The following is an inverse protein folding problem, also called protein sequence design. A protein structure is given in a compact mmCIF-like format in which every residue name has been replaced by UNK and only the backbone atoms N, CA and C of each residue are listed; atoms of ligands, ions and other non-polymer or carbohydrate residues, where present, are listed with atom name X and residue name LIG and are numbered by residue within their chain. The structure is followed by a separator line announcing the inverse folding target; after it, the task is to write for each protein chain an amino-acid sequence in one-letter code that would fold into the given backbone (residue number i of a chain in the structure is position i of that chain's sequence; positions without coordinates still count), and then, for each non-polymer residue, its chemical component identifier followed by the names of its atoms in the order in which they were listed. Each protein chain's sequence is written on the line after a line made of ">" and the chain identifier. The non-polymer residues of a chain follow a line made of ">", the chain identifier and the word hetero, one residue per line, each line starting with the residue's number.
data_IF_888176310000
#
_entry.id   IF_888176310000
#
_cell.length_a   1.000
_cell.length_b   1.000
_cell.length_c   1.000
_cell.angle_alpha   90.00
_cell.angle_beta   90.00
_cell.angle_gamma   90.00
#
_symmetry.space_group_name_H-M   'P 1'
#
loop_
_entity.id
_entity.type
_entity.pdbx_description
1 polymer ?
#
# COMPACT_ATOMS: atom_id res chain seq x y z
N UNK A 1 -32.03 -25.70 9.54
CA UNK A 1 -30.79 -24.87 7.83
C UNK A 1 -29.94 -23.62 8.23
N UNK A 2 -29.20 -23.61 9.05
CA UNK A 2 -29.03 -22.77 9.32
C UNK A 2 -27.40 -22.05 8.32
N UNK A 3 -27.76 -20.64 7.88
CA UNK A 3 -26.58 -20.46 7.01
C UNK A 3 -25.34 -19.82 7.59
N UNK A 4 -24.67 -20.26 6.97
CA UNK A 4 -22.74 -19.84 7.61
C UNK A 4 -22.97 -18.79 7.08
N UNK A 5 -22.98 -17.25 7.28
CA UNK A 5 -22.89 -16.26 7.01
C UNK A 5 -22.20 -15.66 8.33
N UNK A 6 -20.65 -16.06 8.85
CA UNK A 6 -20.11 -15.27 9.51
C UNK A 6 -19.26 -13.73 9.43
N UNK A 7 -20.05 -12.79 10.24
CA UNK A 7 -19.93 -11.72 9.83
C UNK A 7 -18.43 -11.82 10.55
N UNK A 8 -17.12 -11.21 9.72
CA UNK A 8 -16.34 -10.55 9.96
C UNK A 8 -16.36 -9.55 10.99
N UNK A 9 -15.35 -9.30 11.70
CA UNK A 9 -15.48 -8.33 13.01
C UNK A 9 -13.50 -7.57 12.67
N UNK A 10 -13.61 -6.41 12.58
CA UNK A 10 -12.40 -6.04 12.67
C UNK A 10 -12.48 -5.24 14.30
N UNK A 11 -11.28 -5.39 15.11
CA UNK A 11 -11.04 -5.41 16.23
C UNK A 11 -10.33 -3.92 16.39
N UNK A 12 -11.05 -3.10 16.80
CA UNK A 12 -10.42 -1.77 17.21
C UNK A 12 -10.70 -1.42 18.83
N UNK A 13 -9.40 -0.70 19.08
CA UNK A 13 -9.10 -0.98 20.53
C UNK A 13 -9.86 -1.58 21.51
N UNK A 14 -9.68 -2.89 21.03
CA UNK A 14 -10.41 -4.18 21.93
C UNK A 14 -12.22 -4.38 21.78
N UNK A 15 -12.85 -3.10 20.77
CA UNK A 15 -13.62 -3.77 20.17
C UNK A 15 -13.94 -3.74 18.89
N UNK A 16 -14.82 -4.88 18.95
CA UNK A 16 -14.71 -5.46 17.42
C UNK A 16 -16.39 -5.10 16.81
N UNK A 17 -16.21 -4.54 15.60
CA UNK A 17 -16.83 -3.58 15.11
C UNK A 17 -17.32 -4.48 13.40
N UNK A 18 -18.22 -5.15 12.91
CA UNK A 18 -18.99 -5.80 11.99
C UNK A 18 -18.09 -5.27 10.65
N UNK A 19 -17.54 -6.16 9.69
CA UNK A 19 -16.94 -5.45 8.42
C UNK A 19 -18.72 -5.00 7.65
N UNK A 20 -19.26 -5.80 7.90
CA UNK A 20 -20.63 -5.01 7.32
C UNK A 20 -20.64 -3.43 7.33
N UNK A 21 -20.51 -3.12 8.60
CA UNK A 21 -20.56 -2.05 9.31
C UNK A 21 -19.66 -1.10 8.58
N UNK A 22 -18.61 -1.18 7.92
CA UNK A 22 -17.88 -0.59 7.03
C UNK A 22 -17.93 -0.44 5.77
N UNK A 23 -18.32 -1.30 4.85
CA UNK A 23 -18.55 -1.37 4.16
C UNK A 23 -19.95 -0.49 3.07
N UNK A 24 -20.63 0.11 4.24
CA UNK A 24 -22.04 0.59 3.79
C UNK A 24 -21.79 1.78 4.16
N UNK A 25 -20.81 2.10 4.33
CA UNK A 25 -20.23 3.95 5.22
C UNK A 25 -20.30 4.86 4.14
N UNK A 26 -20.49 5.80 4.52
CA UNK A 26 -20.65 7.66 3.26
C UNK A 26 -18.84 7.38 3.26
N UNK A 27 -18.47 8.34 2.04
CA UNK A 27 -16.95 8.41 1.96
C UNK A 27 -16.23 10.01 3.19
N UNK A 28 -17.11 10.13 3.71
CA UNK A 28 -16.77 11.17 4.95
C UNK A 28 -16.38 10.20 6.14
N UNK A 29 -16.83 9.13 6.29
CA UNK A 29 -16.27 8.49 7.47
C UNK A 29 -15.37 7.45 6.99
N UNK A 30 -15.04 7.09 6.04
CA UNK A 30 -14.26 6.29 5.12
C UNK A 30 -12.86 7.02 5.49
N UNK A 31 -12.91 8.12 5.04
CA UNK A 31 -11.43 9.19 5.40
C UNK A 31 -11.22 8.96 7.07
N UNK A 32 -12.44 9.33 7.64
CA UNK A 32 -12.18 9.46 9.42
C UNK A 32 -11.68 8.52 9.81
N UNK A 33 -11.51 7.19 9.09
CA UNK A 33 -11.47 6.15 9.68
C UNK A 33 -9.97 5.83 9.08
N UNK A 34 -9.66 6.23 7.95
CA UNK A 34 -8.13 6.37 7.22
C UNK A 34 -7.63 6.56 8.20
N UNK A 35 -8.06 8.03 8.37
CA UNK A 35 -7.20 8.65 9.72
C UNK A 35 -6.69 8.40 11.15
N UNK A 36 -7.94 7.57 11.64
CA UNK A 36 -7.95 7.21 12.89
C UNK A 36 -7.13 5.92 13.08
N UNK A 37 -7.14 4.80 11.94
CA UNK A 37 -5.95 3.73 11.88
C UNK A 37 -4.54 3.96 11.80
N UNK A 38 -4.72 5.40 10.24
CA UNK A 38 -3.26 6.28 11.03
C UNK A 38 -2.47 6.41 11.90
N UNK A 39 -3.27 6.90 12.90
CA UNK A 39 -3.20 7.54 14.42
C UNK A 39 -3.00 6.29 15.34
N UNK A 40 -3.44 5.47 14.97
CA UNK A 40 -3.48 4.08 15.93
C UNK A 40 -2.16 3.57 15.55
N UNK A 41 -1.74 3.47 14.54
CA UNK A 41 -0.28 2.45 13.96
C UNK A 41 0.68 3.41 14.36
N UNK A 42 0.47 4.51 14.34
CA UNK A 42 1.49 5.25 14.95
C UNK A 42 2.23 4.97 16.07
N UNK A 43 1.47 4.80 17.11
CA UNK A 43 0.88 4.40 18.71
C UNK A 43 1.81 3.20 18.89
N UNK A 44 1.76 2.28 17.99
CA UNK A 44 2.01 0.41 18.16
C UNK A 44 3.64 0.15 17.84
N UNK A 45 4.61 1.27 17.34
CA UNK A 45 5.86 0.90 16.37
C UNK A 45 6.85 1.70 17.25
N UNK A 46 6.91 2.11 18.46
CA UNK A 46 8.23 2.09 19.06
C UNK A 46 9.27 1.26 20.02
N UNK A 47 8.89 0.29 19.16
CA UNK A 47 9.82 -1.20 19.61
C UNK A 47 10.76 -2.09 18.86
N UNK A 48 10.57 -1.27 17.35
CA UNK A 48 12.08 -2.14 16.23
C UNK A 48 12.99 -0.69 15.95
N UNK A 49 14.27 -1.23 15.92
CA UNK A 49 15.17 -0.69 16.35
C UNK A 49 15.86 -0.33 15.19
N UNK A 50 15.70 1.19 14.81
CA UNK A 50 16.63 1.54 13.92
C UNK A 50 16.84 2.55 12.56
N UNK A 51 15.85 2.73 12.11
CA UNK A 51 15.48 4.06 11.28
C UNK A 51 14.88 5.13 11.54
N UNK A 52 15.51 6.22 11.59
CA UNK A 52 15.19 7.20 12.04
C UNK A 52 13.36 7.61 11.25
N UNK A 53 12.05 8.07 11.80
CA UNK A 53 11.06 7.97 10.95
C UNK A 53 11.19 9.35 10.28
N UNK A 54 11.30 9.85 8.86
CA UNK A 54 10.76 10.58 8.18
C UNK A 54 10.09 11.57 8.21
N UNK A 55 9.92 12.82 8.68
CA UNK A 55 8.53 13.53 8.52
C UNK A 55 7.94 13.56 6.96
N UNK A 56 6.51 13.80 6.82
CA UNK A 56 6.47 13.65 5.54
C UNK A 56 6.91 14.82 4.49
N UNK A 57 6.74 15.71 5.75
CA UNK A 57 7.40 17.11 4.57
C UNK A 57 8.12 17.22 4.14
N UNK A 58 9.28 16.39 5.35
CA UNK A 58 11.03 16.04 4.56
C UNK A 58 11.30 15.35 3.76
N UNK A 59 10.70 14.29 3.54
CA UNK A 59 9.99 13.41 2.67
C UNK A 59 9.83 14.13 1.01
N UNK A 60 8.59 14.83 0.67
CA UNK A 60 8.38 15.80 0.05
C UNK A 60 9.31 16.61 -0.49
N UNK A 61 9.86 17.49 0.76
CA UNK A 61 11.27 18.53 -0.37
C UNK A 61 12.40 17.87 -0.54
N UNK A 62 12.63 16.75 0.18
CA UNK A 62 14.26 16.06 -0.89
C UNK A 62 13.65 15.43 -1.96
N UNK A 63 12.55 14.87 -1.99
CA UNK A 63 11.88 14.56 -3.38
C UNK A 63 11.97 15.56 -3.96
N UNK A 64 11.45 17.17 -3.82
CA UNK A 64 10.99 17.91 -4.68
C UNK A 64 12.72 18.28 -5.23
N UNK A 65 13.69 18.29 -3.86
CA UNK A 65 15.20 18.87 -4.75
C UNK A 65 15.68 17.95 -6.01
N UNK A 66 15.15 16.57 -6.09
CA UNK A 66 15.39 15.56 -6.81
C UNK A 66 14.78 15.82 -8.63
N UNK A 67 13.43 16.22 -8.42
CA UNK A 67 12.54 16.46 -9.49
C UNK A 67 11.48 17.24 -8.73
N UNK A 68 10.92 18.83 -9.50
CA UNK A 68 10.28 19.44 -8.29
C UNK A 68 8.74 19.09 -8.82
N UNK A 69 8.69 18.49 -9.83
CA UNK A 69 7.24 17.73 -10.54
C UNK A 69 6.60 16.79 -9.44
N UNK A 70 7.51 16.08 -9.21
CA UNK A 70 6.88 14.78 -8.17
C UNK A 70 5.88 14.53 -6.82
N UNK A 71 6.57 15.65 -6.03
CA UNK A 71 5.96 16.03 -4.69
C UNK A 71 4.18 16.52 -5.16
N UNK A 72 3.84 17.27 -6.05
CA UNK A 72 2.48 17.46 -6.66
C UNK A 72 1.69 15.78 -7.12
N UNK A 73 2.98 15.16 -8.23
CA UNK A 73 2.41 14.24 -8.44
C UNK A 73 2.10 13.17 -7.67
N UNK A 74 2.93 13.20 -6.71
CA UNK A 74 2.62 11.66 -6.17
C UNK A 74 2.19 11.96 -4.71
N UNK A 75 1.52 13.32 -4.45
CA UNK A 75 0.32 13.43 -3.64
C UNK A 75 -0.64 13.27 -4.34
N UNK A 76 -1.21 13.91 -5.40
CA UNK A 76 -2.13 13.35 -5.75
C UNK A 76 -2.37 11.96 -6.19
N UNK A 77 -1.70 11.20 -6.86
CA UNK A 77 -1.78 9.59 -6.54
C UNK A 77 -2.34 8.99 -5.38
N UNK A 78 -1.40 9.44 -4.12
CA UNK A 78 -1.49 9.33 -2.99
C UNK A 78 -3.13 9.41 -2.48
N UNK A 79 -3.39 10.26 -2.53
CA UNK A 79 -4.77 11.01 -2.08
C UNK A 79 -6.05 9.72 -3.28
N UNK A 80 -5.85 9.44 -4.30
CA UNK A 80 -6.58 8.52 -5.00
C UNK A 80 -5.88 6.83 -4.47
N UNK A 81 -5.01 6.66 -4.14
CA UNK A 81 -4.86 5.47 -3.78
C UNK A 81 -5.13 5.59 -2.03
N UNK A 82 -5.03 6.26 -1.31
CA UNK A 82 -5.66 5.94 0.09
C UNK A 82 -7.30 6.34 0.25
N UNK A 83 -7.78 6.60 -1.31
CA UNK A 83 -9.10 6.37 -1.29
C UNK A 83 -10.06 4.57 -1.11
N UNK A 84 -9.29 4.60 -1.51
CA UNK A 84 -9.12 2.44 -1.65
C UNK A 84 -9.05 2.04 0.01
N UNK A 85 -10.03 1.39 -0.06
CA UNK A 85 -10.17 0.94 1.41
C UNK A 85 -9.14 -0.19 1.86
N UNK A 86 -8.52 0.37 3.40
CA UNK A 86 -7.63 -0.11 3.95
C UNK A 86 -5.85 0.72 3.32
N UNK A 87 -5.76 1.38 2.34
CA UNK A 87 -4.93 1.71 1.69
C UNK A 87 -4.39 2.91 2.93
N UNK A 88 -2.98 2.79 2.93
CA UNK A 88 -2.38 4.43 4.10
C UNK A 88 -1.01 4.55 3.18
N UNK A 89 -0.35 5.42 4.16
CA UNK A 89 1.07 5.68 4.06
C UNK A 89 1.96 5.66 5.33
N UNK A 90 2.89 5.10 5.45
CA UNK A 90 3.81 5.16 6.52
C UNK A 90 5.04 5.52 5.80
N UNK A 91 6.00 6.25 6.72
CA UNK A 91 7.35 7.54 6.59
C UNK A 91 8.27 6.86 7.53
N UNK A 92 9.04 5.31 6.91
CA UNK A 92 9.82 5.00 7.79
C UNK A 92 11.42 4.70 7.26
N UNK A 93 12.42 6.10 7.16
CA UNK A 93 13.50 6.48 5.97
C UNK A 93 13.30 6.71 4.36
N UNK A 94 11.94 6.01 4.17
CA UNK A 94 11.39 5.93 2.76
C UNK A 94 9.51 5.85 3.16
N UNK A 95 9.11 6.25 2.08
CA UNK A 95 7.54 6.32 1.80
C UNK A 95 7.02 4.77 1.89
N UNK A 96 6.49 4.05 2.99
CA UNK A 96 6.05 2.95 2.14
C UNK A 96 4.47 2.68 1.89
N UNK A 97 3.92 2.40 1.30
CA UNK A 97 2.17 2.30 0.91
C UNK A 97 2.03 1.03 0.78
N UNK A 98 0.67 0.91 2.01
CA UNK A 98 0.65 0.00 2.61
C UNK A 98 -1.27 -0.33 2.73
N UNK A 99 -1.31 -1.74 2.56
CA UNK A 99 -2.96 -1.66 3.25
C UNK A 99 -2.99 -2.74 4.42
N UNK A 100 -4.10 -2.20 5.37
CA UNK A 100 -4.10 -2.89 6.17
C UNK A 100 -4.75 -4.53 6.20
N UNK A 101 -4.32 -5.36 6.71
CA UNK A 101 -4.55 -6.94 6.31
C UNK A 101 -5.42 -7.39 7.56
N UNK A 102 -6.92 -7.95 7.52
CA UNK A 102 -7.20 -8.54 8.44
C UNK A 102 -6.35 -9.98 9.65
N UNK A 103 -5.25 -10.07 8.71
CA UNK A 103 -4.31 -11.35 9.23
C UNK A 103 -3.59 -10.01 10.42
N UNK A 104 -3.61 -8.72 10.44
CA UNK A 104 -2.60 -8.33 10.79
C UNK A 104 -1.14 -7.76 10.68
N UNK A 105 -0.93 -8.71 9.22
CA UNK A 105 0.16 -8.65 8.42
C UNK A 105 0.35 -7.42 7.28
N UNK A 106 0.92 -5.93 7.84
CA UNK A 106 -0.13 -4.86 6.35
C UNK A 106 0.57 -5.54 4.72
N UNK A 107 -0.17 -5.37 4.16
CA UNK A 107 0.38 -5.46 2.64
C UNK A 107 1.34 -4.62 2.21
N UNK A 108 2.89 -4.52 2.01
CA UNK A 108 3.33 -3.38 1.00
C UNK A 108 3.52 -3.28 -0.04
N UNK A 109 2.47 -2.56 -1.17
CA UNK A 109 2.21 -3.03 -1.86
C UNK A 109 3.40 -1.82 -2.85
N UNK A 110 4.24 -0.82 -2.27
CA UNK A 110 5.45 -0.27 -3.04
C UNK A 110 6.39 0.88 -1.72
N UNK A 111 7.41 0.89 -1.76
CA UNK A 111 8.25 1.88 -1.41
C UNK A 111 8.72 2.57 -2.08
N UNK A 112 8.86 3.99 -1.68
CA UNK A 112 9.42 4.70 -2.55
C UNK A 112 10.27 5.60 -1.85
N UNK A 113 11.45 5.93 -2.68
CA UNK A 113 12.82 6.42 -1.86
C UNK A 113 12.46 7.82 -2.10
N UNK A 114 13.18 9.01 -1.00
CA UNK A 114 13.15 10.08 -1.07
C UNK A 114 13.92 10.66 -2.59
N UNK A 115 14.75 9.55 -3.33
CA UNK A 115 15.10 9.80 -4.97
C UNK A 115 14.25 9.71 -6.09
N UNK A 116 12.74 9.45 -5.69
CA UNK A 116 11.64 8.77 -6.28
C UNK A 116 11.94 7.45 -6.95
N UNK A 117 13.21 6.70 -6.31
CA UNK A 117 12.64 4.92 -6.70
C UNK A 117 11.76 4.28 -6.07
N UNK A 118 11.07 3.46 -6.90
CA UNK A 118 9.58 2.77 -6.48
C UNK A 118 10.25 1.07 -6.33
N UNK A 119 10.34 1.13 -5.22
CA UNK A 119 10.53 -0.60 -4.90
C UNK A 119 9.15 -1.71 -4.84
N UNK A 120 8.57 -2.08 -5.31
CA UNK A 120 7.30 -3.21 -5.44
C UNK A 120 8.14 -4.45 -4.74
N UNK A 121 9.14 -4.87 -4.40
CA UNK A 121 10.04 -6.27 -4.12
C UNK A 121 9.17 -6.62 -2.66
N UNK A 122 8.97 -5.91 -1.92
CA UNK A 122 8.33 -6.25 -0.29
C UNK A 122 6.68 -6.51 -1.12
N UNK A 123 6.14 -6.78 -1.91
CA UNK A 123 4.93 -7.10 -2.30
C UNK A 123 4.44 -8.36 -2.56
N UNK A 124 6.32 -9.13 -2.62
CA UNK A 124 6.45 -11.06 -3.08
C UNK A 124 6.93 -11.29 -1.99
N UNK A 125 6.63 -10.56 -0.48
CA UNK A 125 7.49 -11.42 1.01
C UNK A 125 5.96 -12.24 1.26
N UNK A 126 7.17 -13.33 2.22
CA UNK A 126 6.23 -14.16 3.04
C UNK A 126 5.14 -14.96 2.16
N UNK A 127 4.55 -15.89 2.31
CA UNK A 127 3.63 -16.69 1.39
C UNK A 127 2.58 -15.89 0.27
N UNK A 128 3.09 -14.63 0.34
CA UNK A 128 2.26 -13.69 -0.91
C UNK A 128 2.91 -13.70 -2.47
N UNK A 129 4.29 -14.41 -2.30
CA UNK A 129 5.20 -14.13 -3.57
C UNK A 129 4.46 -14.87 -4.94
N UNK A 130 3.75 -15.18 -4.81
CA UNK A 130 2.86 -15.55 -6.19
C UNK A 130 1.77 -14.46 -6.75
N UNK A 131 1.21 -13.74 -5.69
CA UNK A 131 0.21 -12.58 -5.68
C UNK A 131 1.15 -11.35 -5.98
N UNK A 132 1.93 -11.07 -5.28
CA UNK A 132 2.99 -10.22 -5.42
C UNK A 132 4.21 -10.27 -7.13
N UNK A 133 4.35 -11.07 -7.10
CA UNK A 133 4.95 -11.58 -8.60
C UNK A 133 3.53 -10.86 -9.92
N UNK A 134 2.45 -11.60 -9.49
CA UNK A 134 1.25 -11.35 -10.35
C UNK A 134 1.10 -9.54 -11.05
N UNK A 135 1.18 -8.88 -10.00
CA UNK A 135 0.82 -7.93 -9.29
C UNK A 135 2.17 -7.06 -10.01
N UNK A 136 3.30 -7.50 -10.39
CA UNK A 136 4.37 -6.61 -10.43
C UNK A 136 4.68 -6.86 -12.05
N UNK A 137 3.93 -8.25 -12.54
CA UNK A 137 3.87 -8.34 -14.20
C UNK A 137 3.19 -7.39 -14.37
N UNK A 138 1.68 -7.36 -13.81
CA UNK A 138 0.99 -6.06 -14.52
C UNK A 138 1.26 -5.41 -15.06
N UNK A 139 2.17 -4.44 -13.46
CA UNK A 139 3.33 -3.15 -13.40
C UNK A 139 4.42 -3.47 -14.90
N UNK A 140 4.83 -4.16 -14.76
CA UNK A 140 5.76 -4.61 -16.15
C UNK A 140 5.26 -4.10 -17.38
N UNK A 141 4.00 -4.84 -17.57
CA UNK A 141 3.59 -4.41 -18.92
C UNK A 141 3.15 -3.44 -18.87
N UNK A 142 3.01 -2.03 -18.32
CA UNK A 142 2.41 -0.67 -18.39
C UNK A 142 3.79 0.02 -18.61
N UNK A 143 4.97 -0.10 -18.13
CA UNK A 143 6.17 0.67 -18.30
C UNK A 143 7.19 -0.09 -19.03
N UNK A 144 6.69 -1.52 -20.05
CA UNK A 144 7.70 -1.90 -20.84
C UNK A 144 9.16 -2.13 -19.88
N UNK A 145 8.79 -2.95 -18.70
CA UNK A 145 10.03 -3.48 -17.45
C UNK A 145 9.26 -5.26 -17.87
N UNK A 146 10.25 -5.56 -16.84
CA UNK A 146 10.29 -7.50 -16.56
C UNK A 146 9.78 -7.08 -15.00
N UNK A 147 9.93 -8.73 -14.50
CA UNK A 147 10.05 -8.98 -13.29
C UNK A 147 10.84 -10.09 -13.25
N UNK A 148 12.37 -9.94 -12.50
CA UNK A 148 13.17 -10.57 -12.23
C UNK A 148 13.01 -12.26 -10.93
N UNK A 149 13.73 -13.14 -11.19
CA UNK A 149 13.86 -14.33 -10.26
C UNK A 149 13.22 -14.44 -8.91
N UNK A 150 13.51 -12.78 -8.54
CA UNK A 150 12.87 -13.16 -7.16
C UNK A 150 11.20 -12.13 -7.03
N UNK A 151 10.77 -11.79 -8.57
CA UNK A 151 9.71 -11.54 -8.16
C UNK A 151 9.04 -9.75 -8.08
N UNK A 152 10.94 -8.73 -8.63
CA UNK A 152 10.93 -7.95 -8.36
C UNK A 152 10.72 -7.15 -10.10
N UNK A 153 9.75 -6.09 -9.50
CA UNK A 153 10.10 -5.41 -10.63
C UNK A 153 11.03 -4.60 -11.75
N UNK A 154 11.33 -4.39 -12.56
CA UNK A 154 12.78 -3.93 -12.94
C UNK A 154 12.44 -3.41 -14.15
N UNK A 155 13.20 -1.80 -15.07
CA UNK A 155 13.56 -1.77 -15.87
C UNK A 155 14.83 -1.79 -16.43
N UNK A 156 15.12 -2.08 -17.67
CA UNK A 156 16.88 -2.54 -17.74
C UNK A 156 17.58 -2.99 -16.79
N UNK A 157 16.92 -3.95 -15.94
CA UNK A 157 17.73 -4.23 -15.03
C UNK A 157 18.02 -3.59 -13.60
N UNK A 158 17.57 -2.68 -13.45
CA UNK A 158 16.96 -1.43 -12.53
C UNK A 158 15.56 -0.93 -11.48
N UNK A 159 15.66 -0.68 -10.50
CA UNK A 159 14.41 -0.55 -9.65
C UNK A 159 13.76 0.67 -11.02
N UNK A 160 12.45 0.42 -10.92
CA UNK A 160 11.63 1.88 -12.00
C UNK A 160 11.68 2.94 -10.94
N UNK A 161 11.04 4.09 -11.26
CA UNK A 161 11.24 5.68 -10.94
C UNK A 161 9.49 5.78 -10.90
N UNK A 162 9.13 7.00 -9.91
CA UNK A 162 7.86 7.82 -10.34
C UNK A 162 7.52 8.10 -11.41
N UNK A 163 8.55 8.10 -12.21
CA UNK A 163 8.98 8.70 -13.85
C UNK A 163 8.33 7.88 -14.77
N UNK A 164 8.37 6.39 -14.60
CA UNK A 164 7.89 5.34 -14.93
C UNK A 164 6.43 4.67 -14.62
N UNK A 165 5.97 4.83 -13.44
CA UNK A 165 4.89 5.09 -13.13
C UNK A 165 4.24 5.62 -13.24
N UNK A 166 4.22 7.03 -13.02
CA UNK A 166 2.92 8.01 -12.28
C UNK A 166 2.56 8.15 -13.91
N UNK A 167 2.87 8.28 -14.76
CA UNK A 167 2.24 8.29 -16.40
C UNK A 167 1.06 7.40 -16.46
N UNK A 168 1.22 6.00 -15.60
CA UNK A 168 0.15 5.28 -15.61
C UNK A 168 -0.51 4.92 -14.51
N UNK A 169 -1.05 6.32 -13.73
CA UNK A 169 -1.44 6.15 -12.58
C UNK A 169 -2.49 4.92 -12.50
N UNK A 170 -3.77 5.54 -13.35
CA UNK A 170 -4.83 5.03 -13.08
C UNK A 170 -4.58 3.27 -12.91
N UNK A 171 -4.09 2.75 -14.05
CA UNK A 171 -3.95 1.47 -14.16
C UNK A 171 -3.14 1.02 -12.92
N UNK A 172 -2.02 1.46 -12.82
CA UNK A 172 -1.01 1.09 -11.46
C UNK A 172 -2.00 1.03 -9.98
N UNK A 173 -3.29 2.21 -9.75
CA UNK A 173 -4.49 1.95 -8.67
C UNK A 173 -5.27 0.67 -9.22
N UNK A 174 -5.18 0.17 -10.27
CA UNK A 174 -6.42 -0.55 -10.49
C UNK A 174 -5.59 -2.00 -10.29
N UNK A 175 -3.98 -2.25 -10.43
CA UNK A 175 -3.08 -3.49 -10.40
C UNK A 175 -3.53 -3.61 -8.61
N UNK A 176 -3.28 -2.28 -8.06
CA UNK A 176 -3.10 -2.09 -6.58
C UNK A 176 -4.20 -3.20 -5.78
N UNK A 177 -5.42 -2.32 -6.42
CA UNK A 177 -6.93 -2.73 -6.11
C UNK A 177 -7.17 -4.52 -6.45
N UNK A 178 -6.55 -5.05 -7.32
CA UNK A 178 -6.96 -6.55 -7.98
C UNK A 178 -5.84 -7.22 -7.31
N UNK A 179 -4.77 -6.60 -6.43
CA UNK A 179 -3.81 -7.23 -5.71
C UNK A 179 -4.37 -7.56 -4.24
N UNK A 180 -4.79 -6.53 -3.77
CA UNK A 180 -5.44 -6.52 -2.63
C UNK A 180 -6.41 -7.36 -2.41
N UNK A 181 -7.40 -7.30 -3.08
CA UNK A 181 -8.65 -8.62 -3.51
C UNK A 181 -8.35 -9.71 -3.63
N UNK A 182 -6.65 -10.01 -4.43
CA UNK A 182 -6.44 -11.58 -4.50
C UNK A 182 -6.09 -12.31 -3.33
N UNK A 183 -5.24 -10.86 -2.67
CA UNK A 183 -4.66 -11.56 -1.41
C UNK A 183 -5.58 -11.67 -0.18
N UNK A 184 -7.16 -10.71 -0.25
CA UNK A 184 -8.04 -11.06 0.73
C UNK A 184 -9.26 -11.98 1.07
N UNK A 185 -8.72 -12.88 -0.72
CA UNK A 185 -9.43 -13.51 -1.20
C UNK A 185 -8.65 -15.54 -0.90
N UNK A 186 -7.36 -15.10 -0.22
CA UNK A 186 -7.04 -16.08 0.15
C UNK A 186 -6.15 -16.48 1.44
N UNK A 187 -6.52 -15.00 2.12
CA UNK A 187 -6.31 -14.68 3.42
C UNK A 187 -7.56 -15.74 4.31
N UNK A 188 -7.39 -16.91 4.83
CA UNK A 188 -8.54 -17.83 5.89
C UNK A 188 -9.00 -16.40 6.68
N UNK A 189 -10.22 -15.98 6.75
CA UNK A 189 -10.94 -16.07 7.82
C UNK A 189 -10.31 -16.05 9.37
N UNK A 190 -9.96 -15.26 10.16
CA UNK A 190 -9.42 -15.83 11.35
C UNK A 190 -11.06 -15.76 12.27
#
# INVERSE_FOLDING_TARGET
>A
MTSPGGDMDVKINGTNIPLRLLYGLDTGLKTAMSEFLRTVNISQDDSSGGRAAIAEEEFFELLGQREPRFPGLLRSFLAKAESLMGVYTDFQGAMNLKHASPTGRPLNMATITKGGVVDTGPSTWWDRRALGQSYNEKLAKLIGGSVNEKGELRIAGKMPRLSDLLPHEQAWLDAMEQYIRDVLATEPPE
#
